data_IF_158419481220
#
_entry.id   IF_158419481220
#
_cell.length_a   1.000
_cell.length_b   1.000
_cell.length_c   1.000
_cell.angle_alpha   90.00
_cell.angle_beta   90.00
_cell.angle_gamma   90.00
#
_symmetry.space_group_name_H-M   'P 1'
#
loop_
_entity.id
_entity.type
_entity.pdbx_description
1 polymer ?
#
# COMPACT_ATOMS: atom_id res chain seq x y z
N UNK A 1 -30.02 -1.64 50.45
CA UNK A 1 -30.26 -2.43 48.81
C UNK A 1 -30.41 -1.23 48.05
N UNK A 2 -29.12 -1.11 47.59
CA UNK A 2 -28.59 -0.02 46.57
C UNK A 2 -28.78 -0.31 45.45
N UNK A 3 -29.32 0.14 44.87
CA UNK A 3 -29.85 0.11 43.66
C UNK A 3 -28.58 0.31 42.38
N UNK A 4 -28.51 -0.40 41.07
CA UNK A 4 -27.84 0.00 40.21
C UNK A 4 -28.68 0.92 39.22
N UNK A 5 -27.55 1.58 38.82
CA UNK A 5 -28.32 2.86 37.70
C UNK A 5 -28.61 2.34 36.37
N UNK A 6 -29.43 2.46 35.45
CA UNK A 6 -29.76 1.86 34.54
C UNK A 6 -28.74 2.72 33.17
N UNK A 7 -29.09 1.79 32.00
CA UNK A 7 -28.03 1.76 30.91
C UNK A 7 -28.64 3.32 29.94
N UNK A 8 -28.72 4.19 30.55
CA UNK A 8 -29.54 5.31 30.07
C UNK A 8 -28.78 6.77 29.96
N UNK A 9 -27.81 6.67 30.83
CA UNK A 9 -27.15 8.00 31.51
C UNK A 9 -25.66 7.92 30.82
N UNK A 10 -25.31 7.33 29.93
CA UNK A 10 -23.95 7.31 29.83
C UNK A 10 -24.09 7.60 28.03
N UNK A 11 -25.10 8.00 27.59
CA UNK A 11 -24.80 8.85 26.13
C UNK A 11 -25.27 10.35 26.55
N UNK A 12 -24.62 11.38 26.95
CA UNK A 12 -24.77 12.70 27.26
C UNK A 12 -23.28 12.68 27.88
N UNK A 13 -22.00 12.92 27.14
CA UNK A 13 -20.58 13.39 27.10
C UNK A 13 -20.25 13.65 25.75
N UNK A 14 -20.77 14.61 24.93
CA UNK A 14 -20.30 15.10 23.66
C UNK A 14 -19.19 16.17 24.21
N UNK A 15 -18.10 15.84 24.82
CA UNK A 15 -17.04 16.84 24.83
C UNK A 15 -16.13 17.48 23.66
N UNK A 16 -16.96 18.87 23.38
CA UNK A 16 -16.83 19.50 22.10
C UNK A 16 -15.32 20.14 22.04
N UNK A 17 -14.65 19.30 21.73
CA UNK A 17 -12.87 19.70 21.57
C UNK A 17 -12.94 20.83 21.05
N UNK A 18 -12.20 21.76 21.37
CA UNK A 18 -11.61 22.97 21.24
C UNK A 18 -11.13 23.11 19.72
N UNK A 19 -11.37 23.75 18.89
CA UNK A 19 -11.25 24.36 17.28
C UNK A 19 -9.88 25.05 17.69
N UNK A 20 -8.62 24.24 17.90
CA UNK A 20 -7.10 24.74 18.01
C UNK A 20 -7.18 25.23 16.55
N UNK A 21 -7.16 26.39 15.78
CA UNK A 21 -7.25 27.13 14.57
C UNK A 21 -5.23 27.71 14.02
N UNK A 22 -4.69 26.94 14.97
CA UNK A 22 -3.23 27.48 14.91
C UNK A 22 -2.66 26.21 14.13
N UNK A 23 -2.89 25.19 13.27
CA UNK A 23 -2.19 24.14 12.50
C UNK A 23 -2.66 24.45 11.28
N UNK A 24 -1.90 25.15 10.52
CA UNK A 24 -1.97 25.64 9.57
C UNK A 24 -2.06 24.17 8.50
N UNK A 25 -2.52 23.61 7.41
CA UNK A 25 -2.48 22.42 6.50
C UNK A 25 -0.72 22.88 5.94
N UNK A 26 -0.08 21.79 6.38
CA UNK A 26 1.46 21.86 5.43
C UNK A 26 1.03 21.44 4.04
N UNK A 27 0.76 22.89 3.09
CA UNK A 27 -0.07 22.46 1.62
C UNK A 27 1.80 22.49 1.55
N UNK A 28 2.29 21.19 0.55
CA UNK A 28 3.48 20.88 -0.03
C UNK A 28 4.19 22.16 -0.52
N UNK A 29 4.42 22.79 -0.42
CA UNK A 29 5.38 23.87 -1.07
C UNK A 29 6.08 23.72 -2.61
N UNK A 30 5.43 24.51 -3.38
CA UNK A 30 5.96 24.97 -4.76
C UNK A 30 6.59 23.62 -5.57
N UNK A 31 6.26 22.25 -5.41
CA UNK A 31 6.35 21.29 -6.72
C UNK A 31 4.55 21.22 -7.24
N UNK A 32 4.39 21.53 -8.50
CA UNK A 32 3.23 21.11 -9.02
C UNK A 32 3.49 19.85 -9.57
N UNK A 33 2.41 18.60 -8.98
CA UNK A 33 2.18 17.30 -9.25
C UNK A 33 1.93 17.72 -10.89
N UNK A 34 3.26 16.71 -11.71
CA UNK A 34 2.57 17.21 -12.80
C UNK A 34 1.41 16.04 -13.60
N UNK A 35 0.44 16.52 -14.10
CA UNK A 35 -0.77 16.63 -14.44
C UNK A 35 -0.85 15.87 -15.68
N UNK A 36 0.36 15.23 -16.12
CA UNK A 36 0.48 13.97 -17.20
C UNK A 36 1.11 13.08 -17.23
N UNK A 37 0.89 12.09 -17.78
CA UNK A 37 1.16 10.77 -17.81
C UNK A 37 2.52 10.41 -18.41
N UNK A 38 3.72 11.74 -18.52
CA UNK A 38 4.78 11.34 -19.14
C UNK A 38 5.64 11.95 -17.90
N UNK A 39 6.19 11.13 -17.13
CA UNK A 39 7.34 11.13 -16.18
C UNK A 39 8.41 9.92 -16.77
N UNK A 40 8.53 9.71 -18.40
CA UNK A 40 9.45 8.91 -19.17
C UNK A 40 9.54 9.29 -20.06
N UNK A 41 10.97 10.03 -20.33
CA UNK A 41 11.45 10.55 -21.72
C UNK A 41 12.26 9.34 -21.94
N UNK A 42 12.07 8.85 -23.30
CA UNK A 42 12.43 7.99 -24.47
C UNK A 42 14.20 7.31 -23.88
N UNK A 43 14.68 7.83 -22.80
CA UNK A 43 16.06 7.01 -22.87
C UNK A 43 16.49 6.38 -21.60
N UNK A 44 15.58 6.32 -20.48
CA UNK A 44 15.38 5.97 -19.31
C UNK A 44 14.86 4.58 -19.15
N UNK A 45 14.28 3.58 -19.66
CA UNK A 45 13.43 2.36 -19.61
C UNK A 45 13.94 1.79 -18.33
N UNK A 46 13.13 2.39 -17.27
CA UNK A 46 12.48 0.98 -16.34
C UNK A 46 13.85 0.64 -14.67
N UNK A 47 13.74 1.30 -14.11
CA UNK A 47 14.15 0.84 -12.76
C UNK A 47 13.47 1.08 -11.67
N UNK A 48 13.41 0.75 -10.68
CA UNK A 48 12.78 0.72 -9.10
C UNK A 48 13.76 2.43 -8.62
N UNK A 49 14.57 2.56 -9.24
CA UNK A 49 15.68 3.87 -8.94
C UNK A 49 14.69 5.08 -9.60
N UNK A 50 14.20 5.22 -10.86
CA UNK A 50 13.28 6.25 -11.22
C UNK A 50 12.35 6.72 -10.43
N UNK A 51 11.47 5.12 -9.81
CA UNK A 51 10.34 5.51 -9.07
C UNK A 51 10.74 6.19 -7.44
N UNK A 52 11.96 5.95 -7.03
CA UNK A 52 12.40 7.00 -5.99
C UNK A 52 13.29 8.30 -6.20
N UNK A 53 13.56 8.60 -7.67
CA UNK A 53 13.86 9.83 -7.52
C UNK A 53 12.55 10.67 -8.20
N UNK A 54 11.81 10.23 -8.66
CA UNK A 54 10.16 10.29 -9.12
C UNK A 54 9.28 10.73 -7.39
N UNK A 55 10.04 10.33 -6.42
CA UNK A 55 9.38 10.24 -5.11
C UNK A 55 8.12 9.32 -5.11
N UNK A 56 7.63 8.51 -6.20
CA UNK A 56 6.62 7.58 -6.14
C UNK A 56 6.90 6.74 -4.96
N UNK A 57 7.80 6.15 -5.17
CA UNK A 57 8.18 4.74 -4.00
C UNK A 57 9.66 5.05 -4.08
N UNK A 58 9.84 4.93 -2.64
CA UNK A 58 11.35 5.24 -2.16
C UNK A 58 12.38 4.02 -2.14
N UNK A 59 12.10 3.13 -1.99
CA UNK A 59 12.77 1.95 -1.89
C UNK A 59 13.15 1.23 -3.29
N UNK A 60 14.51 1.34 -3.44
CA UNK A 60 14.34 0.76 -5.10
C UNK A 60 14.41 -0.97 -5.15
N UNK A 61 14.34 -1.69 -3.79
CA UNK A 61 14.16 -3.16 -4.17
C UNK A 61 12.76 -3.47 -3.17
N UNK A 62 12.76 -2.93 -1.85
CA UNK A 62 11.60 -3.69 -1.13
C UNK A 62 10.48 -3.21 -1.64
N UNK A 63 9.19 -4.17 -1.65
CA UNK A 63 7.95 -4.13 -1.90
C UNK A 63 7.33 -2.49 -1.68
N UNK A 64 7.48 -2.25 -0.26
CA UNK A 64 6.84 -1.44 0.59
C UNK A 64 7.37 -0.58 0.80
N UNK A 65 6.96 1.00 0.97
CA UNK A 65 7.67 1.91 1.22
C UNK A 65 6.65 2.45 2.40
N UNK A 66 6.85 3.36 3.31
CA UNK A 66 6.01 3.97 4.78
C UNK A 66 7.15 4.57 5.73
N UNK A 67 6.45 4.79 6.86
CA UNK A 67 7.16 5.46 7.62
C UNK A 67 6.34 5.35 9.02
N UNK A 68 7.13 4.91 10.17
CA UNK A 68 6.70 4.71 11.55
C UNK A 68 5.66 5.99 11.70
N UNK A 69 5.69 7.29 11.44
CA UNK A 69 4.78 8.28 11.38
C UNK A 69 3.56 8.25 10.74
N UNK A 70 3.87 7.88 9.53
CA UNK A 70 2.68 8.44 8.21
C UNK A 70 2.05 6.90 7.71
N UNK A 71 2.36 5.82 8.15
CA UNK A 71 2.16 4.59 7.50
C UNK A 71 2.43 4.21 6.65
N UNK A 72 1.63 2.95 5.61
CA UNK A 72 2.18 3.10 4.26
C UNK A 72 2.05 4.16 3.48
N UNK A 73 2.89 4.46 2.56
CA UNK A 73 3.32 5.39 1.38
C UNK A 73 2.50 4.89 -0.20
N UNK A 74 3.69 3.46 -0.85
CA UNK A 74 3.18 2.97 -1.75
C UNK A 74 3.80 1.55 -1.64
N UNK A 75 2.91 0.60 -2.47
CA UNK A 75 3.25 -0.54 -2.71
C UNK A 75 3.79 -0.79 -4.40
N UNK A 76 4.52 -1.60 -4.56
CA UNK A 76 5.15 -2.10 -5.94
C UNK A 76 4.75 -3.58 -6.08
N UNK A 77 4.17 -4.09 -7.29
CA UNK A 77 3.32 -5.19 -7.60
C UNK A 77 4.22 -5.45 -8.59
N UNK A 78 5.50 -6.19 -8.57
CA UNK A 78 6.23 -7.20 -9.63
C UNK A 78 6.48 -8.75 -9.66
N UNK A 79 5.33 -9.25 -9.55
CA UNK A 79 5.69 -10.84 -9.52
C UNK A 79 6.52 -11.34 -8.07
N UNK A 80 7.03 -10.55 -7.11
CA UNK A 80 8.14 -11.04 -6.11
C UNK A 80 7.22 -11.82 -5.14
N UNK A 81 6.05 -11.89 -5.17
CA UNK A 81 5.14 -13.32 -4.35
C UNK A 81 4.32 -13.85 -5.40
N UNK A 82 4.38 -15.41 -5.29
CA UNK A 82 3.43 -16.25 -6.18
C UNK A 82 1.88 -16.32 -5.85
N UNK A 83 1.56 -15.78 -4.72
CA UNK A 83 0.12 -15.83 -4.32
C UNK A 83 -0.97 -14.53 -4.36
N UNK A 84 -0.01 -13.53 -5.05
CA UNK A 84 -0.02 -12.14 -4.80
C UNK A 84 -1.87 -12.44 -6.09
N UNK A 85 -3.19 -11.64 -5.96
CA UNK A 85 -4.22 -11.83 -6.62
C UNK A 85 -4.35 -10.45 -6.95
N UNK A 86 -4.37 -10.52 -8.23
CA UNK A 86 -4.52 -8.82 -8.66
C UNK A 86 -5.61 -8.62 -9.85
N UNK A 87 -6.51 -8.56 -9.25
CA UNK A 87 -7.96 -8.08 -9.88
C UNK A 87 -8.55 -6.68 -10.01
N UNK A 88 -7.50 -6.45 -10.64
CA UNK A 88 -7.49 -5.18 -10.92
C UNK A 88 -7.80 -3.89 -9.62
N UNK A 89 -9.13 -3.73 -9.90
CA UNK A 89 -9.57 -3.09 -8.81
C UNK A 89 -9.33 -3.48 -6.68
N UNK A 90 -9.31 -4.91 -7.40
CA UNK A 90 -9.04 -5.41 -6.26
C UNK A 90 -7.67 -6.00 -5.93
N UNK A 91 -6.83 -6.17 -4.89
CA UNK A 91 -5.38 -7.00 -5.28
C UNK A 91 -5.43 -7.07 -3.56
N UNK A 92 -5.16 -8.37 -3.61
CA UNK A 92 -4.79 -9.48 -2.30
C UNK A 92 -2.89 -9.52 -2.57
N UNK A 93 -2.91 -8.44 -1.56
CA UNK A 93 -1.37 -8.09 -1.88
C UNK A 93 -0.39 -9.25 -0.27
N UNK A 94 0.49 -9.72 -0.54
CA UNK A 94 1.24 -10.72 0.59
C UNK A 94 2.50 -9.21 1.06
N UNK A 95 2.30 -9.56 2.78
CA UNK A 95 3.50 -8.60 3.13
C UNK A 95 4.90 -9.51 2.98
N UNK A 96 6.09 -8.26 3.20
CA UNK A 96 7.40 -9.02 3.24
C UNK A 96 7.96 -9.52 4.04
N UNK A 97 9.24 -10.05 4.36
CA UNK A 97 9.53 -11.23 5.51
C UNK A 97 9.22 -12.31 4.88
N UNK A 98 10.03 -13.20 5.58
CA UNK A 98 10.21 -14.74 5.55
C UNK A 98 10.87 -15.83 4.44
N UNK A 99 11.14 -14.87 3.23
CA UNK A 99 11.98 -15.39 2.62
C UNK A 99 13.70 -15.68 2.28
N UNK A 100 13.84 -17.02 1.66
CA UNK A 100 15.27 -17.06 1.71
C UNK A 100 15.97 -16.02 0.68
N UNK A 101 16.80 -14.93 1.34
CA UNK A 101 17.46 -14.25 0.41
C UNK A 101 16.92 -13.47 -0.06
N UNK A 102 16.01 -12.62 0.66
CA UNK A 102 15.14 -11.38 0.20
C UNK A 102 15.31 -10.69 -0.74
N UNK A 103 17.12 -10.22 -0.64
CA UNK A 103 17.60 -8.98 -1.47
C UNK A 103 17.68 -9.50 -3.20
N UNK A 104 18.17 -10.60 -3.41
CA UNK A 104 18.33 -11.11 -4.50
C UNK A 104 17.56 -11.78 -5.79
N UNK A 105 16.59 -12.55 -5.39
CA UNK A 105 15.53 -13.25 -6.25
C UNK A 105 14.34 -13.24 -5.11
N UNK A 106 13.04 -13.35 -6.07
CA UNK A 106 12.12 -14.23 -4.83
C UNK A 106 12.28 -15.61 -4.01
N UNK A 107 12.63 -16.18 -2.98
CA UNK A 107 13.34 -17.18 -2.57
C UNK A 107 11.70 -17.84 -1.90
N UNK A 108 12.21 -18.72 -1.21
CA UNK A 108 10.37 -19.68 -0.73
C UNK A 108 10.59 -19.06 0.35
N UNK A 109 9.21 -19.40 0.99
CA UNK A 109 8.80 -19.00 2.59
C UNK A 109 9.49 -19.96 3.53
N UNK A 110 10.25 -19.32 4.59
CA UNK A 110 11.13 -20.07 5.15
C UNK A 110 10.96 -20.12 6.90
N UNK A 111 9.92 -18.93 7.06
CA UNK A 111 9.83 -18.67 8.15
C UNK A 111 8.54 -17.54 8.48
N UNK A 112 7.72 -17.23 9.57
CA UNK A 112 6.63 -16.58 9.57
C UNK A 112 6.67 -15.58 9.55
N UNK A 113 5.41 -14.79 8.87
CA UNK A 113 5.80 -13.09 8.34
C UNK A 113 4.99 -12.48 10.15
N UNK A 114 5.64 -11.31 10.19
CA UNK A 114 4.97 -10.78 11.40
C UNK A 114 4.69 -9.21 10.67
N UNK A 115 3.20 -8.68 11.62
CA UNK A 115 2.96 -7.14 11.41
C UNK A 115 4.14 -6.32 12.34
N UNK A 116 4.96 -6.92 13.11
CA UNK A 116 6.16 -6.24 13.66
C UNK A 116 7.08 -5.69 12.57
N UNK A 117 7.10 -6.55 11.68
CA UNK A 117 8.18 -6.27 10.53
C UNK A 117 7.98 -5.10 9.86
N UNK A 118 8.44 -3.74 10.17
CA UNK A 118 7.89 -2.37 9.80
C UNK A 118 7.67 -1.96 8.74
N UNK A 119 7.95 -2.77 8.04
CA UNK A 119 6.75 -2.77 6.37
C UNK A 119 5.27 -3.19 6.28
N UNK A 120 5.73 -4.33 6.94
CA UNK A 120 3.99 -4.79 7.22
C UNK A 120 3.11 -3.96 8.66
N UNK A 121 3.77 -3.44 9.57
CA UNK A 121 3.40 -2.88 10.24
C UNK A 121 3.05 -1.03 9.68
N UNK A 122 3.42 -0.67 8.41
CA UNK A 122 3.16 1.02 8.15
C UNK A 122 1.78 0.69 6.99
N UNK A 123 1.80 -0.66 5.96
CA UNK A 123 0.33 -1.10 5.61
C UNK A 123 -0.93 -1.60 6.84
N UNK A 124 -0.51 -1.74 8.25
CA UNK A 124 -1.56 -2.28 9.26
C UNK A 124 -2.06 -0.86 9.57
N UNK A 125 -0.68 -0.22 9.43
CA UNK A 125 -1.26 1.57 9.64
C UNK A 125 -1.88 2.10 9.05
N UNK A 126 -1.43 2.05 7.83
CA UNK A 126 -2.82 2.54 7.03
C UNK A 126 -3.74 2.45 6.68
N UNK A 127 -3.88 0.60 7.43
CA UNK A 127 -5.35 0.11 7.11
C UNK A 127 -6.24 0.64 8.61
N UNK A 128 -5.44 0.87 9.89
CA UNK A 128 -6.20 1.51 10.92
C UNK A 128 -5.94 2.93 10.83
N UNK A 129 -5.36 3.85 9.97
CA UNK A 129 -5.66 5.41 9.58
C UNK A 129 -6.81 5.64 8.31
N UNK A 130 -6.86 4.72 7.62
CA UNK A 130 -7.78 4.49 6.55
C UNK A 130 -6.73 5.68 5.56
N UNK A 131 -5.35 5.68 5.44
CA UNK A 131 -4.80 6.95 4.65
C UNK A 131 -4.21 5.47 3.16
N UNK A 132 -4.93 6.60 2.38
CA UNK A 132 -4.51 5.69 0.85
C UNK A 132 -3.44 5.59 0.67
N UNK A 133 -2.88 4.57 0.05
CA UNK A 133 -1.49 3.83 -0.63
C UNK A 133 -1.52 4.06 -1.94
N UNK A 134 -0.77 4.63 -3.01
CA UNK A 134 -0.33 4.64 -3.92
C UNK A 134 0.17 3.11 -4.53
N UNK A 135 -0.20 2.49 -5.63
CA UNK A 135 -0.04 1.06 -6.44
C UNK A 135 0.91 1.37 -7.54
N UNK A 136 1.81 0.50 -7.54
CA UNK A 136 2.56 0.52 -9.19
C UNK A 136 2.55 -0.61 -9.06
N UNK A 137 2.97 -1.15 -10.64
CA UNK A 137 2.44 -2.48 -11.37
C UNK A 137 3.66 -2.22 -11.98
N UNK A 138 4.88 -3.01 -12.02
CA UNK A 138 5.93 -3.69 -12.50
C UNK A 138 5.24 -4.78 -13.29
N UNK A 139 6.03 -5.58 -14.14
CA UNK A 139 6.00 -6.70 -15.29
C UNK A 139 5.70 -7.72 -14.40
N UNK A 140 4.88 -8.43 -14.44
CA UNK A 140 4.07 -9.71 -14.39
C UNK A 140 3.37 -10.52 -15.04
N UNK A 141 2.94 -11.65 -14.56
CA UNK A 141 1.99 -12.35 -15.30
C UNK A 141 0.11 -11.99 -15.32
N UNK A 142 -0.09 -10.92 -14.43
CA UNK A 142 -1.13 -10.15 -13.78
C UNK A 142 -1.53 -9.48 -15.61
N UNK A 143 -2.91 -9.85 -16.13
CA UNK A 143 -3.73 -9.26 -17.07
C UNK A 143 -3.40 -7.53 -16.68
N UNK A 144 -3.43 -7.05 -15.47
CA UNK A 144 -3.20 -5.62 -15.54
C UNK A 144 -1.51 -5.27 -15.03
N UNK A 145 -0.39 -5.84 -15.06
CA UNK A 145 0.79 -5.65 -15.23
C UNK A 145 0.99 -4.65 -16.65
N UNK A 146 2.07 -3.93 -16.97
CA UNK A 146 2.11 -3.50 -17.78
C UNK A 146 3.14 -4.50 -18.62
N UNK A 147 3.64 -4.90 -19.77
CA UNK A 147 4.50 -5.77 -20.13
C UNK A 147 6.22 -5.95 -20.01
N UNK A 148 6.32 -4.57 -19.92
CA UNK A 148 7.53 -3.66 -19.27
C UNK A 148 7.47 -2.35 -18.40
N UNK A 149 8.47 -2.26 -17.88
CA UNK A 149 8.58 -1.09 -16.70
C UNK A 149 7.33 -0.80 -15.83
N UNK A 150 7.37 0.27 -14.98
CA UNK A 150 6.71 0.39 -13.67
C UNK A 150 5.53 1.54 -14.09
N UNK A 151 4.07 1.33 -13.49
CA UNK A 151 3.40 1.81 -14.09
C UNK A 151 2.50 2.48 -13.16
N UNK A 152 1.94 3.51 -12.68
CA UNK A 152 1.40 4.15 -11.56
C UNK A 152 -0.19 4.09 -11.81
N UNK A 153 -0.97 3.19 -10.98
CA UNK A 153 -2.01 2.89 -11.24
C UNK A 153 -3.08 3.55 -10.07
N UNK A 154 -3.03 4.28 -9.38
CA UNK A 154 -3.82 4.99 -8.65
C UNK A 154 -3.59 4.60 -6.73
N UNK A 155 -4.59 5.73 -6.26
CA UNK A 155 -4.37 5.88 -5.07
C UNK A 155 -5.59 4.03 -4.97
N UNK A 156 -5.18 3.40 -3.53
CA UNK A 156 -6.03 2.26 -3.21
C UNK A 156 -5.62 2.44 -1.37
N UNK A 157 -7.09 2.12 -1.07
CA UNK A 157 -7.36 2.16 0.29
C UNK A 157 -6.85 0.41 0.78
N UNK A 158 -5.95 0.08 2.43
CA UNK A 158 -6.20 -1.16 2.62
C UNK A 158 -7.53 -0.85 3.74
N UNK A 159 -8.53 -2.35 3.19
CA UNK A 159 -9.33 -2.59 3.27
C UNK A 159 -9.40 -3.89 4.63
N UNK A 160 -8.70 -4.47 4.37
CA UNK A 160 -8.70 -6.11 5.27
C UNK A 160 -6.85 -6.59 5.45
N UNK A 161 -6.59 -6.45 6.97
CA UNK A 161 -5.31 -7.04 7.02
C UNK A 161 -5.47 -8.34 8.09
N UNK A 162 -4.84 -9.39 7.22
CA UNK A 162 -4.99 -11.00 8.36
C UNK A 162 -3.66 -11.16 8.28
N UNK A 163 -3.49 -12.88 8.93
CA UNK A 163 -2.84 -13.86 8.35
C UNK A 163 -3.31 -15.05 7.68
N UNK A 164 -2.65 -15.33 6.82
CA UNK A 164 -2.95 -16.93 6.36
C UNK A 164 -1.85 -17.25 6.29
N UNK A 165 -2.19 -18.89 6.55
CA UNK A 165 -1.38 -19.83 6.35
C UNK A 165 -0.99 -20.04 4.65
N UNK A 166 0.28 -19.96 4.75
CA UNK A 166 0.90 -20.77 2.61
C UNK A 166 2.27 -21.12 3.03
N UNK A 167 1.70 -22.45 2.49
CA UNK A 167 3.40 -23.06 2.62
C UNK A 167 3.72 -23.73 3.73
N UNK A 168 2.83 -23.37 4.71
CA UNK A 168 3.40 -23.81 6.42
C UNK A 168 3.60 -22.72 6.54
N UNK A 169 3.64 -21.53 6.59
CA UNK A 169 4.24 -20.55 7.25
C UNK A 169 3.06 -19.48 7.06
N UNK A 170 3.19 -18.63 8.56
CA UNK A 170 2.01 -17.37 8.54
C UNK A 170 2.62 -16.34 7.68
N UNK A 171 1.73 -16.20 6.30
CA UNK A 171 2.07 -14.42 5.84
C UNK A 171 1.11 -13.32 6.03
N UNK A 172 1.65 -12.20 6.50
CA UNK A 172 1.05 -10.92 6.10
C UNK A 172 0.17 -10.90 5.24
N UNK A 173 -1.45 -10.66 5.22
CA UNK A 173 -2.27 -10.70 3.73
C UNK A 173 -2.84 -9.20 4.11
N UNK A 174 -2.89 -8.78 2.97
CA UNK A 174 -3.58 -6.65 2.61
C UNK A 174 -5.05 -7.16 1.58
N UNK A 175 -5.44 -6.83 1.89
CA UNK A 175 -6.65 -6.21 0.71
C UNK A 175 -6.68 -4.83 0.57
N UNK A 176 -6.66 -4.41 -0.59
CA UNK A 176 -6.21 -3.26 -0.96
C UNK A 176 -7.50 -3.11 -2.51
N UNK A 177 -8.21 -2.20 -2.30
CA UNK A 177 -9.17 -1.41 -3.02
C UNK A 177 -8.94 0.00 -3.48
N UNK A 178 -9.16 0.11 -4.97
CA UNK A 178 -8.90 1.31 -5.62
C UNK A 178 -10.25 2.07 -5.36
N UNK A 179 -9.59 3.17 -5.03
CA UNK A 179 -10.32 4.68 -4.23
C UNK A 179 -11.27 4.95 -6.03
N UNK A 180 -12.54 5.36 -6.09
CA UNK A 180 -12.71 5.66 -7.16
C UNK A 180 -13.02 6.72 -7.57
N UNK A 181 -13.27 7.73 -8.88
CA UNK A 181 -13.22 8.72 -9.50
C UNK A 181 -11.67 8.92 -9.98
N UNK A 182 -10.95 7.82 -10.17
CA UNK A 182 -9.87 7.43 -10.98
C UNK A 182 -9.87 7.23 -12.66
N UNK A 183 -9.13 7.39 -13.54
CA UNK A 183 -9.31 6.60 -14.82
C UNK A 183 -9.11 5.37 -14.55
N UNK A 184 -9.68 4.43 -15.29
CA UNK A 184 -9.87 3.04 -15.80
C UNK A 184 -8.23 2.52 -15.70
N UNK A 185 -7.80 1.28 -15.26
CA UNK A 185 -6.68 0.84 -15.69
C UNK A 185 -6.75 0.10 -16.72
N UNK A 186 -5.63 0.62 -17.39
CA UNK A 186 -5.41 -0.14 -18.66
C UNK A 186 -5.15 -1.44 -17.89
N UNK A 187 -5.49 -2.32 -18.95
CA UNK A 187 -5.22 -4.19 -19.39
C UNK A 187 -4.13 -4.00 -20.53
N UNK A 188 -3.38 -5.10 -20.03
CA UNK A 188 -2.74 -5.90 -21.29
C UNK A 188 -3.73 -6.24 -22.64
N UNK A 189 -3.62 -5.81 -24.15
CA UNK A 189 -4.31 -6.13 -25.25
C UNK A 189 -3.73 -8.02 -24.86
N UNK A 190 -4.79 -8.55 -25.07
CA UNK A 190 -4.68 -9.80 -25.53
C UNK A 190 -4.50 -9.95 -26.93
N UNK A 191 -3.59 -9.99 -27.46
CA UNK A 191 -3.59 -10.54 -29.18
C UNK A 191 -4.95 -11.68 -29.52
#
# INVERSE_FOLDING_TARGET
MNSTPTLSKLIKQRRTFPKDSSLAPLTPQGKSFPRSTRLCTNNNPWYRKALSEAGVHAHTYAGISGTKAGGGKSVVLSGGYKDDQDMGNVILYTGTGGQRNSFSQPGPQIEDQSFDHPMNGYLKKSFETQIPIRVIRGPSDSCFSPAQGYRYDGLYKVTEVRTKGEHGFAVCRFRLERLPGQPPIKKRSTW
#
